data_IF_196456033600
#
_entry.id   IF_196456033600
#
_cell.length_a   1.000
_cell.length_b   1.000
_cell.length_c   1.000
_cell.angle_alpha   90.00
_cell.angle_beta   90.00
_cell.angle_gamma   90.00
#
_symmetry.space_group_name_H-M   'P 1'
#
loop_
_entity.id
_entity.type
_entity.pdbx_description
1 polymer ?
#
# COMPACT_ATOMS: atom_id res chain seq x y z
N UNK A 1 24.99 -20.25 18.26
CA UNK A 1 24.96 -18.52 18.58
C UNK A 1 23.11 -18.30 17.60
N UNK A 2 22.11 -17.58 18.19
CA UNK A 2 21.25 -17.73 17.52
C UNK A 2 21.18 -16.77 16.87
N UNK A 3 20.28 -17.34 15.44
CA UNK A 3 20.26 -16.13 14.34
C UNK A 3 19.29 -14.88 15.42
N UNK A 4 19.87 -13.63 15.15
CA UNK A 4 18.33 -12.69 15.36
C UNK A 4 17.78 -13.03 13.82
N UNK A 5 16.84 -13.34 14.01
CA UNK A 5 15.34 -13.54 13.33
C UNK A 5 14.66 -12.23 13.49
N UNK A 6 15.15 -11.19 13.37
CA UNK A 6 14.19 -10.02 13.43
C UNK A 6 13.42 -10.41 11.97
N UNK A 7 12.36 -10.37 11.91
CA UNK A 7 11.51 -10.43 10.87
C UNK A 7 11.65 -9.28 9.78
N UNK A 8 11.93 -8.63 9.16
CA UNK A 8 12.37 -7.32 8.03
C UNK A 8 11.09 -7.46 7.69
N UNK A 9 10.25 -6.62 7.64
CA UNK A 9 9.10 -6.32 7.38
C UNK A 9 8.90 -6.75 6.10
N UNK A 10 7.93 -7.75 5.83
CA UNK A 10 7.54 -8.39 4.54
C UNK A 10 6.50 -7.17 3.98
N UNK A 11 6.63 -7.53 2.11
CA UNK A 11 5.49 -6.26 1.33
C UNK A 11 3.95 -6.27 1.95
N UNK A 12 3.34 -7.72 2.52
CA UNK A 12 2.35 -7.21 3.28
C UNK A 12 2.30 -6.59 4.21
N UNK A 13 3.37 -6.40 5.35
CA UNK A 13 3.49 -5.89 6.48
C UNK A 13 3.56 -4.30 6.18
N UNK A 14 4.09 -4.24 5.07
CA UNK A 14 4.36 -2.56 4.71
C UNK A 14 3.27 -1.72 4.42
N UNK A 15 2.19 -3.17 3.74
CA UNK A 15 1.24 -2.18 3.02
C UNK A 15 0.24 -2.09 4.07
N UNK A 16 -0.33 -3.77 5.24
CA UNK A 16 -1.51 -3.40 6.17
C UNK A 16 -0.83 -1.92 7.05
N UNK A 17 0.53 -1.61 7.56
CA UNK A 17 0.73 -0.64 8.56
C UNK A 17 0.48 1.03 7.21
N UNK A 18 0.87 0.94 6.22
CA UNK A 18 0.57 2.19 5.50
C UNK A 18 -1.23 2.20 4.96
N UNK A 19 -1.60 0.95 5.22
CA UNK A 19 -2.70 1.57 5.27
C UNK A 19 -4.33 2.08 6.43
N UNK A 20 -3.37 1.23 7.15
CA UNK A 20 -4.14 1.61 8.51
C UNK A 20 -3.57 3.52 8.98
N UNK A 21 -2.28 3.62 8.65
CA UNK A 21 -1.92 4.87 8.90
C UNK A 21 -2.65 5.96 7.63
N UNK A 22 -2.91 5.62 6.49
CA UNK A 22 -3.33 6.23 5.72
C UNK A 22 -5.17 6.58 6.10
N UNK A 23 -5.94 5.24 6.87
CA UNK A 23 -7.29 5.64 7.29
C UNK A 23 -7.21 6.46 7.92
N UNK A 24 -6.45 6.21 9.01
CA UNK A 24 -6.15 7.30 10.39
C UNK A 24 -6.03 8.31 10.03
N UNK A 25 -5.27 9.37 9.08
CA UNK A 25 -5.23 10.20 8.18
C UNK A 25 -6.23 10.80 7.97
N UNK A 26 -6.98 10.00 7.04
CA UNK A 26 -8.60 10.66 6.60
C UNK A 26 -9.40 10.70 7.48
N UNK A 27 -9.73 9.62 8.56
CA UNK A 27 -10.33 9.76 9.96
C UNK A 27 -9.93 11.41 10.37
N UNK A 28 -8.96 11.79 10.73
CA UNK A 28 -8.24 13.11 10.91
C UNK A 28 -8.84 14.07 10.22
N UNK A 29 -8.65 14.03 9.11
CA UNK A 29 -8.74 15.65 7.75
C UNK A 29 -10.65 15.48 7.64
N UNK A 30 -11.30 13.96 7.80
CA UNK A 30 -13.02 14.24 8.11
C UNK A 30 -13.43 14.95 9.38
N UNK A 31 -12.43 15.17 10.41
CA UNK A 31 -12.31 15.62 11.58
C UNK A 31 -13.21 17.09 11.83
N UNK A 32 -12.37 17.57 10.67
CA UNK A 32 -12.40 19.46 10.04
C UNK A 32 -11.78 20.50 10.69
N UNK A 33 -10.88 19.80 11.96
CA UNK A 33 -10.40 20.43 12.83
C UNK A 33 -8.93 21.47 12.41
N UNK A 34 -8.51 21.12 11.58
CA UNK A 34 -7.68 20.92 10.86
C UNK A 34 -7.15 22.51 10.20
N UNK A 35 -5.89 23.28 10.53
CA UNK A 35 -5.61 24.39 9.29
C UNK A 35 -5.05 24.34 8.26
N UNK A 36 -5.19 25.14 7.78
CA UNK A 36 -5.08 25.26 5.95
C UNK A 36 -3.27 24.46 5.78
N UNK A 37 -2.06 24.81 6.92
CA UNK A 37 -0.69 24.20 6.83
C UNK A 37 -1.10 22.97 7.25
N UNK A 38 -2.04 22.58 8.18
CA UNK A 38 -1.99 21.12 8.39
C UNK A 38 -2.74 20.18 7.39
N UNK A 39 -3.98 20.68 6.82
CA UNK A 39 -4.34 19.86 5.65
C UNK A 39 -3.53 19.49 4.28
N UNK A 40 -2.62 20.88 4.28
CA UNK A 40 -1.37 20.59 3.09
C UNK A 40 -0.48 19.35 3.24
N UNK A 41 0.08 19.49 5.08
CA UNK A 41 0.87 18.64 4.92
C UNK A 41 0.22 17.17 5.19
N UNK A 42 -0.65 17.60 5.77
CA UNK A 42 -1.70 15.94 5.57
C UNK A 42 -1.49 15.11 4.40
N UNK A 43 -2.25 16.25 3.34
CA UNK A 43 -2.44 15.49 1.76
C UNK A 43 -1.11 15.35 1.46
N UNK A 44 -0.20 15.94 2.18
CA UNK A 44 1.53 15.26 1.36
C UNK A 44 2.15 13.53 2.26
N UNK A 45 1.86 13.82 3.26
CA UNK A 45 1.76 12.37 3.62
C UNK A 45 0.37 11.22 3.51
N UNK A 46 -0.74 11.99 2.86
CA UNK A 46 -1.71 10.80 2.49
C UNK A 46 -1.12 10.23 1.15
N UNK A 47 -0.70 11.28 0.41
CA UNK A 47 -0.03 10.77 -0.98
C UNK A 47 1.32 9.57 -1.34
N UNK A 48 2.46 10.03 0.21
CA UNK A 48 3.21 9.07 0.21
C UNK A 48 2.81 8.22 0.94
N UNK A 49 1.52 7.61 1.89
CA UNK A 49 1.20 6.81 2.51
C UNK A 49 0.70 5.94 0.90
N UNK A 50 -0.43 5.95 0.10
CA UNK A 50 -1.34 5.89 -0.74
C UNK A 50 0.25 5.24 -2.04
N UNK A 51 0.88 5.80 -2.27
CA UNK A 51 2.24 5.32 -2.91
C UNK A 51 2.84 4.32 -2.85
N UNK A 52 3.23 3.90 -1.05
CA UNK A 52 3.67 2.86 -0.46
C UNK A 52 2.70 1.39 -0.59
N UNK A 53 1.51 2.13 -0.37
CA UNK A 53 0.28 0.86 -0.59
C UNK A 53 0.57 0.27 -2.07
N UNK A 54 0.52 1.48 -2.83
CA UNK A 54 0.50 0.96 -4.62
C UNK A 54 1.86 -0.24 -4.66
N UNK A 55 3.30 0.83 -4.08
CA UNK A 55 4.42 -0.06 -4.06
C UNK A 55 4.28 -1.57 -3.53
N UNK A 56 3.84 -1.99 -2.69
CA UNK A 56 3.61 -3.29 -1.92
C UNK A 56 2.79 -4.07 -2.78
N UNK A 57 1.77 -3.81 -3.03
CA UNK A 57 0.85 -4.20 -3.74
C UNK A 57 1.23 -4.60 -5.18
N UNK A 58 1.97 -3.50 -5.86
CA UNK A 58 3.03 -4.59 -7.14
C UNK A 58 4.07 -5.47 -6.65
N UNK A 59 4.74 -5.51 -5.88
CA UNK A 59 5.62 -6.27 -5.63
C UNK A 59 5.17 -7.89 -5.27
N UNK A 60 4.13 -7.86 -4.68
CA UNK A 60 3.00 -8.74 -4.14
C UNK A 60 2.36 -9.81 -5.57
N UNK A 61 2.07 -8.67 -6.17
CA UNK A 61 1.46 -9.27 -7.59
C UNK A 61 2.81 -10.10 -8.74
N UNK A 62 3.82 -9.01 -8.55
CA UNK A 62 5.21 -9.47 -8.87
C UNK A 62 5.46 -11.42 -8.58
N UNK A 63 5.58 -11.14 -7.67
CA UNK A 63 5.67 -12.51 -6.29
C UNK A 63 4.71 -13.44 -7.25
N UNK A 64 3.60 -13.43 -7.12
CA UNK A 64 2.65 -14.18 -7.50
C UNK A 64 2.76 -14.82 -8.83
N UNK A 65 2.87 -13.38 -9.80
CA UNK A 65 3.38 -13.69 -11.69
C UNK A 65 4.59 -15.04 -11.31
N UNK A 66 5.34 -14.19 -10.66
CA UNK A 66 6.95 -15.67 -10.93
C UNK A 66 6.53 -17.11 -10.23
N UNK A 67 5.71 -17.14 -9.49
CA UNK A 67 4.95 -18.49 -8.60
C UNK A 67 4.24 -19.56 -9.28
N UNK A 68 3.13 -18.45 -10.00
CA UNK A 68 1.90 -19.43 -11.16
C UNK A 68 2.84 -20.37 -12.21
N UNK A 69 3.55 -19.31 -13.22
CA UNK A 69 4.16 -19.64 -14.15
C UNK A 69 6.28 -19.22 -13.90
N UNK A 70 6.67 -19.86 -13.48
CA UNK A 70 8.31 -19.86 -13.87
C UNK A 70 8.85 -19.56 -14.92
N UNK A 71 8.28 -19.93 -16.22
CA UNK A 71 8.46 -20.03 -17.14
C UNK A 71 7.85 -18.75 -18.29
N UNK A 72 6.62 -19.09 -17.83
CA UNK A 72 5.99 -17.33 -18.87
C UNK A 72 5.27 -16.14 -18.11
N UNK A 73 6.02 -15.80 -16.74
CA UNK A 73 5.89 -14.64 -16.54
C UNK A 73 5.09 -13.30 -17.09
N UNK A 74 5.06 -13.46 -18.55
CA UNK A 74 4.49 -12.40 -19.16
C UNK A 74 2.65 -12.83 -19.54
N UNK A 75 2.73 -14.35 -19.20
CA UNK A 75 0.98 -14.41 -19.56
C UNK A 75 0.04 -14.52 -18.44
N UNK A 76 0.74 -13.91 -17.19
CA UNK A 76 0.00 -13.53 -15.95
C UNK A 76 -1.10 -12.66 -16.77
N UNK A 77 -2.46 -12.79 -16.47
CA UNK A 77 -3.30 -11.48 -16.57
C UNK A 77 -3.05 -10.51 -15.08
N UNK A 78 -3.35 -9.26 -14.99
CA UNK A 78 -3.59 -8.37 -14.31
C UNK A 78 -4.56 -8.82 -13.09
N UNK A 79 -4.62 -8.55 -12.37
CA UNK A 79 -5.84 -8.65 -11.22
C UNK A 79 -7.02 -7.42 -11.63
N UNK A 80 -7.96 -7.67 -11.93
CA UNK A 80 -8.59 -6.35 -12.90
C UNK A 80 -9.01 -5.35 -11.70
N UNK A 81 -8.66 -3.95 -12.01
CA UNK A 81 -8.56 -3.16 -10.65
C UNK A 81 -10.38 -2.87 -10.69
N UNK A 82 -11.05 -2.97 -9.55
CA UNK A 82 -12.22 -2.90 -9.30
C UNK A 82 -12.54 -1.44 -9.54
N UNK A 83 -13.63 -1.14 -10.23
CA UNK A 83 -14.34 -0.07 -10.96
C UNK A 83 -14.37 0.63 -9.68
N UNK A 84 -13.84 1.56 -10.19
CA UNK A 84 -13.99 3.39 -9.12
C UNK A 84 -15.63 3.41 -8.73
N UNK A 85 -15.93 4.10 -7.40
CA UNK A 85 -17.31 4.12 -7.13
C UNK A 85 -18.17 5.07 -7.96
N UNK A 86 -18.18 4.80 -8.96
CA UNK A 86 -19.48 5.35 -10.00
C UNK A 86 -20.04 4.57 -10.92
N UNK A 87 -20.69 3.76 -10.61
CA UNK A 87 -21.33 2.25 -11.51
C UNK A 87 -22.70 2.75 -10.63
#
# INVERSE_FOLDING_TARGET
>A
MPRKDTPEPSPVADFERSLDALENLVEKMEQGDMSLDQSLAAYEEGVGLYRRCQTALEEAEMRVRLLTDPQDPASAQPYPDAPGPDA
#
